data_IF_952204432714
#
_entry.id   IF_952204432714
#
_cell.length_a   1.000
_cell.length_b   1.000
_cell.length_c   1.000
_cell.angle_alpha   90.00
_cell.angle_beta   90.00
_cell.angle_gamma   90.00
#
_symmetry.space_group_name_H-M   'P 1'
#
loop_
_entity.id
_entity.type
_entity.pdbx_description
1 polymer ?
#
# COMPACT_ATOMS: atom_id res chain seq x y z
N UNK A 1 -0.50 -5.41 -21.11
CA UNK A 1 1.22 -5.17 -21.04
C UNK A 1 1.71 -5.96 -19.38
N UNK A 2 2.81 -6.50 -19.54
CA UNK A 2 3.07 -7.21 -18.05
C UNK A 2 3.10 -6.22 -16.65
N UNK A 3 3.11 -4.94 -17.00
CA UNK A 3 2.86 -3.73 -16.14
C UNK A 3 1.65 -2.60 -16.57
N UNK A 4 0.33 -3.48 -16.12
CA UNK A 4 -0.49 -2.57 -16.19
C UNK A 4 -1.68 -1.89 -15.41
N UNK A 5 -0.79 -1.97 -14.05
CA UNK A 5 -1.69 -1.05 -13.20
C UNK A 5 -1.12 -0.28 -12.99
N UNK A 6 -2.01 1.26 -12.61
CA UNK A 6 -1.56 2.85 -12.24
C UNK A 6 -0.76 2.34 -11.16
N UNK A 7 -0.01 3.02 -10.17
CA UNK A 7 0.10 3.34 -8.69
C UNK A 7 0.74 4.73 -8.47
N UNK A 8 0.22 5.37 -7.62
CA UNK A 8 0.80 6.75 -7.25
C UNK A 8 -0.19 7.02 -6.02
N UNK A 9 0.53 8.47 -5.83
CA UNK A 9 0.12 8.93 -4.36
C UNK A 9 -0.83 10.31 -4.82
N UNK A 10 -1.93 9.69 -3.70
CA UNK A 10 -2.95 10.85 -4.27
C UNK A 10 -3.17 11.84 -3.36
N UNK A 11 -2.23 11.71 -2.58
CA UNK A 11 -2.28 12.98 -0.92
C UNK A 11 -1.45 14.35 -1.96
N UNK A 12 -2.34 14.95 -1.90
CA UNK A 12 -2.01 16.65 -2.22
C UNK A 12 -1.54 17.73 -1.52
N UNK A 13 -1.50 17.27 -0.40
CA UNK A 13 -0.90 18.28 0.96
C UNK A 13 0.87 18.30 0.80
N UNK A 14 1.05 19.51 1.66
CA UNK A 14 2.91 19.75 2.33
C UNK A 14 3.08 18.99 2.79
N UNK A 15 2.77 17.98 3.87
CA UNK A 15 3.02 17.70 5.04
C UNK A 15 3.68 15.91 4.76
N UNK A 16 5.11 15.93 4.60
CA UNK A 16 5.78 15.05 3.80
C UNK A 16 6.06 13.32 4.57
N UNK A 17 5.01 13.14 6.00
CA UNK A 17 4.89 12.49 6.33
C UNK A 17 3.53 11.38 6.03
N UNK A 18 2.09 12.77 5.43
CA UNK A 18 1.49 12.12 4.76
C UNK A 18 1.71 11.41 3.38
N UNK A 19 0.73 10.03 3.06
CA UNK A 19 0.42 9.65 1.44
C UNK A 19 -0.67 9.77 1.79
N UNK A 20 -1.32 8.63 0.28
CA UNK A 20 -2.39 8.82 0.24
C UNK A 20 -2.45 7.60 -0.97
N UNK A 21 -1.70 6.52 -0.83
CA UNK A 21 -0.81 5.52 -2.49
C UNK A 21 -2.51 4.82 -2.36
N UNK A 22 -2.36 4.61 -4.13
CA UNK A 22 -3.63 4.21 -4.66
C UNK A 22 -2.92 3.26 -5.75
N UNK A 23 -3.77 2.43 -6.12
CA UNK A 23 -4.09 1.68 -7.95
C UNK A 23 -5.25 1.46 -8.56
N UNK A 24 -4.73 1.60 -9.51
CA UNK A 24 -5.84 1.39 -10.29
C UNK A 24 -5.42 0.61 -11.73
N UNK A 25 -6.56 0.10 -13.00
CA UNK A 25 -6.74 -0.41 -13.79
C UNK A 25 -7.09 -0.20 -14.79
N UNK A 26 -6.62 1.04 -15.82
CA UNK A 26 -6.70 1.87 -16.96
C UNK A 26 -8.22 2.78 -16.55
N UNK A 27 -8.07 3.14 -14.88
CA UNK A 27 -9.26 4.46 -14.67
C UNK A 27 -10.40 3.59 -13.70
N UNK A 28 -10.18 2.07 -13.63
CA UNK A 28 -10.89 1.51 -12.62
C UNK A 28 -11.03 2.07 -11.52
N UNK A 29 -12.10 1.84 -10.30
CA UNK A 29 -12.09 1.46 -9.01
C UNK A 29 -10.17 1.39 -8.33
N UNK A 30 -10.43 2.94 -7.80
CA UNK A 30 -9.01 2.82 -6.66
C UNK A 30 -9.07 1.59 -5.61
N UNK A 31 -7.97 1.40 -5.32
CA UNK A 31 -7.52 0.57 -4.08
C UNK A 31 -6.21 0.94 -3.10
N UNK A 32 -6.78 1.41 -2.06
CA UNK A 32 -5.94 1.80 -0.84
C UNK A 32 -4.92 0.50 -1.30
N UNK A 33 -3.82 0.89 -1.05
CA UNK A 33 -2.37 0.93 -0.99
C UNK A 33 -1.18 0.97 0.11
N UNK A 34 -0.42 -0.07 -0.01
CA UNK A 34 0.86 0.44 1.56
C UNK A 34 2.34 0.44 0.96
N UNK A 35 3.26 0.98 1.11
CA UNK A 35 4.14 0.74 0.66
C UNK A 35 5.20 -0.08 1.65
N UNK A 36 6.29 -1.09 1.31
CA UNK A 36 6.26 -2.10 2.19
C UNK A 36 7.91 -2.02 1.81
N UNK A 37 9.00 -1.58 1.11
CA UNK A 37 10.35 -1.66 0.97
C UNK A 37 10.72 0.05 1.39
N UNK A 38 11.21 0.30 2.24
CA UNK A 38 11.51 1.42 2.91
C UNK A 38 12.58 2.22 2.30
N UNK A 39 13.30 1.45 1.87
CA UNK A 39 14.96 1.99 1.05
C UNK A 39 14.51 2.70 0.04
N UNK A 40 13.07 2.64 -0.40
CA UNK A 40 12.50 2.84 -2.34
C UNK A 40 11.70 4.11 -1.80
N UNK A 41 12.17 4.24 -3.08
CA UNK A 41 11.00 5.95 -3.12
C UNK A 41 9.56 5.67 -3.50
N UNK A 42 8.97 6.25 -2.72
CA UNK A 42 7.45 6.44 -3.21
C UNK A 42 6.90 6.36 -4.31
N UNK A 43 5.57 5.90 -4.17
CA UNK A 43 4.84 6.25 -5.90
C UNK A 43 4.91 8.07 -6.60
N UNK A 44 5.35 8.27 -7.64
CA UNK A 44 5.31 9.40 -7.79
C UNK A 44 3.88 10.28 -7.52
N UNK A 45 3.03 11.56 -7.54
CA UNK A 45 1.82 12.21 -7.21
C UNK A 45 1.02 11.67 -8.72
N UNK A 46 -0.25 11.56 -8.46
CA UNK A 46 -1.03 11.08 -9.15
C UNK A 46 -1.05 12.20 -10.60
N UNK A 47 -0.99 11.75 -11.86
CA UNK A 47 -0.72 12.59 -12.86
C UNK A 47 0.86 13.28 -13.68
N UNK A 48 1.80 12.60 -12.48
CA UNK A 48 3.30 12.79 -12.75
C UNK A 48 3.76 12.83 -14.04
N UNK A 49 4.21 12.92 -14.72
CA UNK A 49 5.00 13.13 -16.08
C UNK A 49 5.86 11.50 -15.90
N UNK A 50 6.07 10.75 -14.83
CA UNK A 50 6.55 9.91 -14.55
C UNK A 50 6.20 8.72 -13.83
N UNK A 51 4.90 7.97 -14.65
CA UNK A 51 3.90 7.29 -13.81
C UNK A 51 4.84 6.30 -13.37
N UNK A 52 4.53 5.75 -12.04
CA UNK A 52 4.72 4.32 -11.99
C UNK A 52 3.41 3.24 -12.24
N UNK A 53 4.13 1.86 -13.30
CA UNK A 53 3.45 1.06 -13.20
C UNK A 53 3.75 -0.16 -12.37
N UNK A 54 2.80 -1.10 -12.31
CA UNK A 54 2.96 -2.40 -11.35
C UNK A 54 2.26 -3.29 -12.49
N UNK A 55 3.03 -4.96 -11.31
CA UNK A 55 2.36 -5.73 -11.92
C UNK A 55 1.47 -6.66 -10.48
N UNK A 56 0.29 -7.27 -10.78
CA UNK A 56 -0.36 -7.77 -9.70
C UNK A 56 0.48 -8.95 -9.66
N UNK A 57 0.43 -9.46 -8.33
CA UNK A 57 0.89 -10.56 -7.74
C UNK A 57 -0.59 -11.18 -6.52
N UNK A 58 -0.53 -12.57 -6.46
CA UNK A 58 -1.01 -12.94 -5.45
C UNK A 58 -0.12 -12.79 -4.10
N UNK A 59 -1.18 -12.74 -2.98
CA UNK A 59 -0.61 -11.93 -1.42
C UNK A 59 0.20 -13.32 -0.71
N UNK A 60 0.97 -13.98 -1.35
CA UNK A 60 1.38 -15.16 -0.21
C UNK A 60 2.94 -15.26 0.48
N UNK A 61 3.40 -15.68 1.13
CA UNK A 61 4.81 -16.17 1.14
C UNK A 61 5.66 -15.98 0.34
N UNK A 62 5.79 -16.41 -0.54
CA UNK A 62 6.71 -16.64 -1.28
C UNK A 62 7.15 -15.43 -2.39
N UNK A 63 6.03 -14.72 -2.82
CA UNK A 63 5.88 -13.02 -2.98
C UNK A 63 6.60 -12.78 -2.22
N UNK A 64 5.92 -12.13 -0.65
CA UNK A 64 6.79 -11.39 -0.12
C UNK A 64 8.15 -11.84 0.50
N UNK A 65 8.56 -12.86 0.14
CA UNK A 65 9.99 -13.08 0.39
C UNK A 65 11.21 -12.93 -0.50
N UNK A 66 10.48 -13.14 -1.38
CA UNK A 66 10.62 -12.47 -2.50
C UNK A 66 10.94 -11.09 -3.16
N UNK A 67 10.08 -10.03 -2.65
CA UNK A 67 9.83 -9.32 -2.96
C UNK A 67 9.94 -7.90 -1.94
N UNK A 68 10.00 -8.37 -0.48
CA UNK A 68 10.84 -7.55 0.73
C UNK A 68 12.33 -7.39 0.73
N UNK A 69 12.72 -6.31 0.64
CA UNK A 69 14.11 -6.19 0.99
C UNK A 69 14.67 -6.62 2.62
N UNK A 70 13.72 -6.73 3.43
CA UNK A 70 14.09 -7.08 5.19
C UNK A 70 12.85 -7.63 5.73
N UNK A 71 12.02 -8.81 4.99
CA UNK A 71 10.91 -9.10 5.64
C UNK A 71 11.29 -9.28 7.77
N UNK A 72 10.49 -9.34 8.29
CA UNK A 72 10.47 -9.87 9.63
C UNK A 72 10.72 -11.41 10.18
N UNK A 73 9.86 -11.99 9.13
CA UNK A 73 10.01 -13.41 8.85
C UNK A 73 9.77 -14.11 7.56
N UNK A 74 9.80 -15.03 7.45
CA UNK A 74 10.62 -16.01 6.02
C UNK A 74 9.18 -16.99 6.42
N UNK A 75 7.86 -16.82 6.68
CA UNK A 75 6.95 -18.08 7.01
C UNK A 75 5.53 -17.41 6.48
N UNK A 76 4.42 -18.66 6.52
CA UNK A 76 3.55 -18.27 6.57
C UNK A 76 2.48 -17.39 7.33
N UNK A 77 3.13 -17.19 8.65
CA UNK A 77 2.80 -16.54 9.73
C UNK A 77 3.13 -15.03 8.91
N UNK A 78 4.20 -14.32 7.88
CA UNK A 78 4.12 -13.03 7.32
C UNK A 78 2.87 -12.54 6.78
N UNK A 79 2.57 -13.61 5.92
CA UNK A 79 1.10 -13.28 4.63
C UNK A 79 -0.21 -12.97 5.96
N UNK A 80 -0.29 -13.90 7.43
CA UNK A 80 -1.22 -14.07 7.91
C UNK A 80 -1.39 -12.71 8.59
N UNK A 81 -0.35 -12.04 8.78
CA UNK A 81 -0.29 -11.28 9.60
C UNK A 81 -0.26 -9.69 9.55
N UNK A 82 -0.06 -9.89 7.85
CA UNK A 82 0.09 -8.26 7.04
C UNK A 82 -1.62 -8.68 6.69
N UNK A 83 -1.67 -9.56 6.17
CA UNK A 83 -3.97 -10.08 6.15
C UNK A 83 -4.65 -9.08 7.42
N UNK A 84 -4.28 -9.39 8.50
CA UNK A 84 -4.77 -8.89 10.73
C UNK A 84 -4.63 -7.08 9.97
N UNK A 85 -3.41 -6.92 9.89
CA UNK A 85 -3.50 -5.72 9.80
C UNK A 85 -4.05 -4.99 8.75
N UNK A 86 -3.87 -5.61 7.56
CA UNK A 86 -5.16 -4.90 6.72
C UNK A 86 -6.56 -5.07 6.77
N UNK A 87 -7.19 -6.14 7.14
CA UNK A 87 -8.10 -6.20 7.98
C UNK A 87 -8.57 -4.93 8.91
N UNK A 88 -7.47 -4.83 9.85
CA UNK A 88 -8.26 -3.79 10.93
C UNK A 88 -8.04 -2.22 10.53
N UNK A 89 -7.25 -2.68 9.43
CA UNK A 89 -6.57 -0.87 9.12
C UNK A 89 -6.98 -0.11 8.28
N UNK A 90 -6.61 0.71 7.89
CA UNK A 90 -7.38 1.81 7.37
C UNK A 90 -7.85 0.98 5.22
N UNK A 91 -8.87 1.64 5.03
CA UNK A 91 -10.10 1.54 5.21
C UNK A 91 -10.79 0.64 5.39
N UNK A 92 -10.80 -0.51 5.45
CA UNK A 92 -11.61 -1.86 6.15
C UNK A 92 -12.14 -1.64 7.69
N UNK A 93 -11.18 -1.30 8.39
CA UNK A 93 -11.34 -1.34 9.84
C UNK A 93 -12.18 -2.27 10.35
N UNK A 94 -12.42 -3.77 10.48
CA UNK A 94 -12.62 -4.30 10.52
C UNK A 94 -13.79 -4.67 11.97
N UNK A 95 -12.42 -3.81 13.12
CA UNK A 95 -13.04 -4.08 14.65
C UNK A 95 -12.61 -2.55 15.24
N UNK A 96 -13.16 -1.90 14.37
CA UNK A 96 -12.91 -0.56 14.93
C UNK A 96 -11.87 0.26 15.88
N UNK A 97 -10.19 0.05 15.15
CA UNK A 97 -9.49 -0.01 16.13
C UNK A 97 -8.63 1.53 15.48
N UNK A 98 -9.20 1.80 14.59
CA UNK A 98 -9.09 2.72 13.71
C UNK A 98 -9.71 4.15 14.00
N UNK A 99 -10.72 3.77 14.67
CA UNK A 99 -11.92 4.91 15.02
C UNK A 99 -11.29 6.50 15.81
N UNK A 100 -12.13 7.35 15.39
CA UNK A 100 -10.98 8.77 15.98
C UNK A 100 -9.85 9.66 15.39
N UNK A 101 -9.62 8.17 14.26
CA UNK A 101 -8.64 9.08 13.23
C UNK A 101 -8.96 9.89 11.96
N UNK A 102 -8.63 10.36 11.84
CA UNK A 102 -8.67 10.90 10.61
C UNK A 102 -8.16 10.43 9.32
N UNK A 103 -8.82 10.27 8.49
CA UNK A 103 -8.11 9.39 7.15
C UNK A 103 -6.55 9.57 6.79
N UNK A 104 -6.12 10.54 7.23
CA UNK A 104 -4.83 10.42 6.63
C UNK A 104 -3.81 10.21 8.11
N UNK A 105 -4.06 10.39 8.93
CA UNK A 105 -3.73 9.69 10.24
C UNK A 105 -3.66 8.37 10.80
N UNK A 106 -4.87 7.81 9.95
CA UNK A 106 -5.15 6.14 9.91
C UNK A 106 -4.67 5.87 9.23
N UNK A 107 -4.25 6.00 8.03
CA UNK A 107 -3.47 5.70 6.63
C UNK A 107 -2.17 5.33 7.08
N UNK A 108 -1.49 6.34 7.49
CA UNK A 108 -0.21 6.60 8.70
C UNK A 108 0.16 5.23 9.77
N UNK A 109 -0.93 5.12 10.36
CA UNK A 109 -1.21 4.38 11.70
C UNK A 109 -0.98 3.03 10.90
N UNK A 110 -1.63 2.87 9.76
CA UNK A 110 -1.47 1.32 9.15
C UNK A 110 -0.47 1.06 8.38
N UNK A 111 0.60 1.82 7.83
CA UNK A 111 1.32 2.05 7.47
C UNK A 111 2.65 1.70 7.94
#
# INVERSE_FOLDING_TARGET
PEFPWYGYDAYKGFEARYHDLKVNLKGSKEYQVYCFNLKRYEPNKEGSYFPNWYKKWDGDEEIFTKHADSPRMKSKELSNNILRVMYNGYPNDGNGIMRNLDPLNAILVTQ
#
